data_IF_890026630167
#
_entry.id   IF_890026630167
#
_cell.length_a   1.000
_cell.length_b   1.000
_cell.length_c   1.000
_cell.angle_alpha   90.00
_cell.angle_beta   90.00
_cell.angle_gamma   90.00
#
_symmetry.space_group_name_H-M   'P 1'
#
loop_
_entity.id
_entity.type
_entity.pdbx_description
1 polymer ?
#
# COMPACT_ATOMS: atom_id res chain seq x y z
N UNK A 1 -0.71 15.98 25.33
CA UNK A 1 -0.21 14.46 25.29
C UNK A 1 -1.43 13.47 25.53
N UNK A 2 -1.99 13.45 26.89
CA UNK A 2 -2.97 12.58 27.42
C UNK A 2 -3.96 12.19 26.58
N UNK A 3 -4.44 14.09 25.42
CA UNK A 3 -5.73 14.08 24.73
C UNK A 3 -5.45 12.61 23.62
N UNK A 4 -4.37 12.87 23.11
CA UNK A 4 -3.74 12.60 22.07
C UNK A 4 -4.32 10.85 22.14
N UNK A 5 -3.15 10.55 23.57
CA UNK A 5 -3.40 9.16 23.95
C UNK A 5 -3.81 8.04 23.67
N UNK A 6 -5.14 9.08 24.84
CA UNK A 6 -6.66 8.79 24.79
C UNK A 6 -7.34 8.33 23.94
N UNK A 7 -7.04 9.27 22.47
CA UNK A 7 -7.86 8.84 21.32
C UNK A 7 -7.00 8.22 20.30
N UNK A 8 -5.63 7.81 20.62
CA UNK A 8 -5.36 6.35 19.97
C UNK A 8 -5.41 5.33 21.04
N UNK A 9 -5.94 5.07 22.01
CA UNK A 9 -6.14 3.98 22.61
C UNK A 9 -7.90 3.70 22.67
N UNK A 10 -8.78 4.68 21.90
CA UNK A 10 -9.90 4.14 21.42
C UNK A 10 -10.17 4.33 19.86
N UNK A 11 -8.69 4.44 19.21
CA UNK A 11 -9.42 4.22 17.87
C UNK A 11 -9.48 3.00 17.14
N UNK A 12 -10.48 3.10 16.25
CA UNK A 12 -11.07 1.43 15.77
C UNK A 12 -10.16 0.42 15.30
N UNK A 13 -10.78 -0.95 14.62
CA UNK A 13 -10.00 -1.35 14.10
C UNK A 13 -9.60 -1.05 12.39
N UNK A 14 -8.79 -1.62 11.93
CA UNK A 14 -8.64 -0.87 10.53
C UNK A 14 -9.12 -0.71 9.48
N UNK A 15 -10.69 -1.80 9.43
CA UNK A 15 -12.14 -1.87 8.27
C UNK A 15 -12.59 -0.61 9.10
N UNK A 16 -12.88 -0.32 10.03
CA UNK A 16 -14.11 0.65 10.63
C UNK A 16 -13.64 2.04 10.37
N UNK A 17 -14.74 2.82 10.17
CA UNK A 17 -14.21 4.47 10.25
C UNK A 17 -13.11 4.90 10.95
N UNK A 18 -11.88 5.50 10.14
CA UNK A 18 -11.04 5.85 10.85
C UNK A 18 -11.19 7.61 11.37
N UNK A 19 -11.98 8.10 11.42
CA UNK A 19 -12.34 9.27 12.11
C UNK A 19 -11.78 10.00 13.43
N UNK A 20 -11.78 9.09 14.34
CA UNK A 20 -10.74 8.82 15.74
C UNK A 20 -9.27 8.71 15.72
N UNK A 21 -9.25 8.32 14.71
CA UNK A 21 -7.48 7.95 13.95
C UNK A 21 -6.71 9.29 13.70
N UNK A 22 -7.78 10.07 12.52
CA UNK A 22 -7.59 11.29 12.09
C UNK A 22 -7.06 12.09 13.23
N UNK A 23 -7.83 12.45 13.92
CA UNK A 23 -8.28 13.25 15.27
C UNK A 23 -7.13 12.83 16.86
N UNK A 24 -6.58 11.22 16.21
CA UNK A 24 -5.46 11.55 17.45
C UNK A 24 -4.00 11.36 16.71
N UNK A 25 -3.90 11.69 15.62
CA UNK A 25 -2.58 11.64 15.18
C UNK A 25 -2.43 13.45 15.03
N UNK A 26 -3.61 13.76 14.96
CA UNK A 26 -3.58 15.54 14.94
C UNK A 26 -3.00 15.81 16.34
N UNK A 27 -4.04 15.31 17.63
CA UNK A 27 -3.50 16.22 18.61
C UNK A 27 -2.21 15.83 18.96
N UNK A 28 -1.71 14.48 18.67
CA UNK A 28 0.11 14.12 18.96
C UNK A 28 0.93 15.07 17.82
N UNK A 29 0.20 15.36 16.57
CA UNK A 29 1.07 16.33 16.14
C UNK A 29 1.45 17.65 16.70
N UNK A 30 0.23 18.43 17.20
CA UNK A 30 0.02 19.49 17.81
C UNK A 30 1.04 19.39 19.46
N UNK A 31 1.16 18.31 19.74
CA UNK A 31 1.64 18.16 21.18
C UNK A 31 3.24 18.49 20.82
N UNK A 32 3.51 17.71 19.79
CA UNK A 32 4.91 17.49 19.59
C UNK A 32 5.73 18.95 18.89
N UNK A 33 4.46 19.45 18.45
CA UNK A 33 5.30 21.07 18.24
C UNK A 33 5.05 22.04 19.20
N UNK A 34 4.08 21.69 20.02
CA UNK A 34 3.99 22.69 21.40
C UNK A 34 4.88 22.57 22.36
N UNK A 35 5.81 21.00 22.35
CA UNK A 35 6.55 21.03 23.30
C UNK A 35 7.38 19.72 22.63
N UNK A 36 8.43 20.71 21.87
CA UNK A 36 9.56 20.00 20.94
C UNK A 36 10.65 19.28 21.91
N UNK A 37 10.59 19.36 23.25
CA UNK A 37 11.96 19.30 24.10
C UNK A 37 11.15 18.02 25.10
N UNK A 38 10.21 17.75 24.98
CA UNK A 38 9.32 16.84 25.96
C UNK A 38 10.18 15.47 26.14
N UNK A 39 10.32 14.57 27.28
CA UNK A 39 10.59 13.66 26.95
C UNK A 39 9.38 12.21 26.52
N UNK A 40 8.49 13.02 26.30
CA UNK A 40 7.34 12.40 25.92
C UNK A 40 7.37 12.25 24.31
N UNK A 41 8.12 13.32 23.66
CA UNK A 41 7.93 13.18 22.06
C UNK A 41 8.12 11.71 21.52
N UNK A 42 9.14 11.31 21.48
CA UNK A 42 9.27 9.61 20.76
C UNK A 42 8.35 8.69 20.71
N UNK A 43 7.49 8.77 22.85
CA UNK A 43 6.31 8.02 22.47
C UNK A 43 5.42 8.60 21.72
N UNK A 44 4.75 10.08 21.08
CA UNK A 44 3.99 10.66 20.55
C UNK A 44 4.96 9.96 18.88
N UNK A 45 5.37 10.69 19.03
CA UNK A 45 6.04 9.73 17.17
C UNK A 45 5.75 8.28 17.00
N UNK A 46 5.99 7.61 17.74
CA UNK A 46 5.55 6.29 17.72
C UNK A 46 4.19 5.36 17.59
N UNK A 47 3.40 6.61 18.59
CA UNK A 47 1.94 6.72 17.93
C UNK A 47 1.40 6.82 16.92
N UNK A 48 2.29 8.03 16.52
CA UNK A 48 1.68 8.63 15.15
C UNK A 48 2.05 7.38 13.98
N UNK A 49 3.10 6.67 14.35
CA UNK A 49 3.63 5.63 13.14
C UNK A 49 2.47 4.72 13.60
N UNK A 50 2.42 4.20 14.40
CA UNK A 50 1.20 3.28 14.77
C UNK A 50 -0.07 3.62 13.95
N UNK A 51 -0.76 4.19 14.27
CA UNK A 51 -1.96 4.89 13.61
C UNK A 51 -1.92 5.73 11.97
N UNK A 52 -0.72 5.73 11.50
CA UNK A 52 -0.48 6.17 10.33
C UNK A 52 -0.44 4.80 9.54
N UNK A 53 0.10 3.55 10.14
CA UNK A 53 -0.16 2.18 10.15
C UNK A 53 -1.20 1.48 9.71
N UNK A 54 -2.40 1.85 10.38
CA UNK A 54 -3.67 1.44 10.45
C UNK A 54 -4.29 2.46 9.58
N UNK A 55 -4.12 3.27 9.14
CA UNK A 55 -4.77 3.89 8.02
C UNK A 55 -4.42 3.24 6.92
N UNK A 56 -2.85 2.92 6.61
CA UNK A 56 -2.56 1.93 5.52
C UNK A 56 -3.33 0.82 5.52
N UNK A 57 -3.21 0.33 6.80
CA UNK A 57 -3.47 -1.17 6.77
C UNK A 57 -5.30 -1.42 6.25
N UNK A 58 -6.19 -0.10 6.32
CA UNK A 58 -7.41 -0.01 5.96
C UNK A 58 -7.21 0.19 4.47
N UNK A 59 -6.37 0.95 3.91
CA UNK A 59 -6.23 1.11 2.77
C UNK A 59 -5.79 -0.98 1.62
N UNK A 60 -4.77 -1.57 2.49
CA UNK A 60 -4.41 -2.17 2.07
C UNK A 60 -5.48 -3.68 1.99
N UNK A 61 -6.43 -3.42 2.89
CA UNK A 61 -7.42 -4.18 2.88
C UNK A 61 -8.33 -4.07 1.79
N UNK A 62 -8.61 -2.82 1.69
CA UNK A 62 -9.19 -2.09 0.32
C UNK A 62 -8.99 -2.52 -1.12
N UNK A 63 -7.54 -2.28 -1.01
CA UNK A 63 -6.53 -2.99 -2.35
C UNK A 63 -6.90 -4.29 -3.04
N UNK A 64 -6.91 -5.36 -1.52
CA UNK A 64 -6.88 -6.68 -1.73
C UNK A 64 -8.43 -7.07 -2.03
N UNK A 65 -9.28 -6.58 -1.30
CA UNK A 65 -10.53 -6.16 -1.83
C UNK A 65 -10.79 -6.27 -3.17
N UNK A 66 -10.29 -5.21 -3.79
CA UNK A 66 -10.62 -4.84 -5.49
C UNK A 66 -9.36 -5.99 -6.34
N UNK A 67 -8.27 -6.45 -5.68
CA UNK A 67 -7.91 -7.26 -6.47
C UNK A 67 -8.69 -8.76 -6.79
N UNK A 68 -9.23 -8.79 -5.33
CA UNK A 68 -9.98 -10.45 -5.42
C UNK A 68 -11.46 -9.98 -6.54
N UNK A 69 -12.09 -8.86 -6.89
CA UNK A 69 -13.50 -8.65 -7.56
C UNK A 69 -12.79 -8.97 -9.11
N UNK A 70 -11.47 -8.46 -9.22
CA UNK A 70 -10.74 -8.62 -10.85
C UNK A 70 -11.71 -7.52 -11.62
N UNK A 71 -12.12 -8.46 -12.73
CA UNK A 71 -12.94 -8.04 -13.56
C UNK A 71 -14.90 -7.80 -13.59
N UNK A 72 -14.89 -8.32 -12.01
CA UNK A 72 -16.28 -8.02 -12.58
C UNK A 72 -17.21 -6.65 -11.32
N UNK A 73 -18.01 -6.42 -12.37
CA UNK A 73 -18.31 -5.34 -12.90
C UNK A 73 -18.08 -4.00 -12.97
N UNK A 74 -16.13 -4.53 -13.95
CA UNK A 74 -15.39 -2.94 -14.25
C UNK A 74 -13.88 -3.58 -13.77
N UNK A 75 -12.90 -2.90 -14.40
CA UNK A 75 -11.83 -3.15 -13.85
C UNK A 75 -11.11 -2.92 -12.72
N UNK A 76 -11.91 -3.62 -11.36
CA UNK A 76 -11.42 -3.16 -9.90
C UNK A 76 -9.65 -4.02 -9.94
N UNK A 77 -8.84 -4.60 -11.16
CA UNK A 77 -6.84 -4.45 -10.64
C UNK A 77 -6.82 -2.50 -10.64
N UNK A 78 -7.45 -2.02 -11.87
CA UNK A 78 -6.65 -0.47 -11.81
C UNK A 78 -7.38 0.11 -10.54
N UNK A 79 -8.19 -0.25 -10.13
CA UNK A 79 -8.83 0.42 -8.68
C UNK A 79 -7.65 -0.30 -7.49
N UNK A 80 -7.26 -1.53 -7.50
CA UNK A 80 -6.40 -1.81 -6.29
C UNK A 80 -4.89 -1.21 -7.08
N UNK A 81 -4.87 -1.20 -7.95
CA UNK A 81 -3.64 -0.20 -8.27
C UNK A 81 -3.61 1.09 -7.54
N UNK A 82 -4.37 1.66 -8.31
CA UNK A 82 -4.11 3.24 -7.74
C UNK A 82 -4.26 3.19 -6.00
N UNK A 83 -5.35 2.67 -5.11
CA UNK A 83 -5.37 2.53 -4.21
C UNK A 83 -3.65 1.73 -3.49
N UNK A 84 -3.49 1.13 -4.15
CA UNK A 84 -2.09 0.66 -2.81
C UNK A 84 -0.84 1.65 -3.43
N UNK A 85 -1.27 2.42 -4.62
CA UNK A 85 -0.08 3.16 -5.04
C UNK A 85 -0.09 4.55 -3.93
N UNK A 86 -1.53 5.10 -3.97
CA UNK A 86 -1.81 6.46 -3.04
C UNK A 86 -1.44 5.80 -1.72
N UNK A 87 -1.57 4.58 -1.16
CA UNK A 87 -1.20 4.56 0.15
C UNK A 87 0.30 4.55 0.08
N UNK A 88 1.01 3.96 -0.82
CA UNK A 88 2.52 4.30 -0.95
C UNK A 88 3.10 5.08 -0.63
N UNK A 89 2.28 5.93 -1.65
CA UNK A 89 3.02 7.75 -1.94
C UNK A 89 2.59 8.49 -0.49
N UNK A 90 1.28 8.79 0.35
CA UNK A 90 1.21 9.18 1.57
C UNK A 90 1.51 8.61 2.92
N UNK A 91 2.20 7.41 2.88
CA UNK A 91 2.96 6.74 4.23
C UNK A 91 3.92 5.60 3.24
N UNK A 92 5.35 6.44 2.73
CA UNK A 92 6.37 5.93 2.72
C UNK A 92 6.89 4.87 3.44
N UNK A 93 6.85 5.29 4.59
CA UNK A 93 7.63 4.29 5.59
C UNK A 93 6.68 3.30 6.24
N UNK A 94 5.56 3.33 5.54
CA UNK A 94 4.83 1.99 6.53
C UNK A 94 5.59 0.84 6.13
N UNK A 95 4.90 0.05 6.89
CA UNK A 95 5.47 -1.51 7.43
C UNK A 95 4.90 -2.37 6.44
N UNK A 96 3.87 -1.94 5.34
CA UNK A 96 2.94 -2.54 4.83
C UNK A 96 3.28 -2.26 3.31
N UNK A 97 4.70 -1.72 3.29
CA UNK A 97 5.34 -1.55 2.15
C UNK A 97 5.34 -2.39 0.81
N UNK A 98 5.86 -3.87 1.79
CA UNK A 98 6.42 -5.03 0.60
C UNK A 98 4.76 -5.41 0.20
N UNK A 99 3.80 -5.55 0.83
CA UNK A 99 2.72 -6.37 0.90
C UNK A 99 1.64 -5.11 -0.03
N UNK A 100 2.26 -4.23 -0.17
CA UNK A 100 1.42 -2.91 -1.20
C UNK A 100 1.96 -3.34 -2.68
N UNK A 101 3.81 -3.19 -2.35
CA UNK A 101 4.38 -3.12 -4.02
C UNK A 101 3.87 -4.76 -4.71
N UNK A 102 3.87 -6.07 -3.80
CA UNK A 102 3.82 -6.86 -4.62
C UNK A 102 2.11 -7.47 -5.08
N UNK A 103 1.05 -6.56 -4.45
CA UNK A 103 0.00 -6.74 -5.07
C UNK A 103 -0.16 -5.21 -5.83
N UNK A 104 0.51 -4.68 -6.44
CA UNK A 104 0.75 -3.77 -7.20
C UNK A 104 0.97 -4.60 -8.76
N UNK A 105 1.93 -5.24 -7.88
CA UNK A 105 2.83 -5.93 -9.45
C UNK A 105 1.98 -7.38 -9.95
N UNK A 106 0.74 -7.49 -9.35
CA UNK A 106 0.03 -8.86 -9.61
C UNK A 106 -0.99 -8.28 -10.15
N UNK A 107 -1.39 -7.15 -10.10
CA UNK A 107 -2.71 -6.28 -10.61
C UNK A 107 -2.37 -5.74 -11.68
N UNK A 108 -1.36 -5.25 -12.01
CA UNK A 108 -0.59 -4.96 -13.12
C UNK A 108 -0.52 -5.63 -13.94
N UNK A 109 -0.08 -7.26 -13.49
CA UNK A 109 -0.10 -8.25 -14.25
C UNK A 109 -1.66 -9.13 -15.18
N UNK A 110 -2.50 -8.97 -14.44
CA UNK A 110 -3.74 -9.28 -14.22
C UNK A 110 -4.11 -8.17 -15.19
N UNK A 111 -3.92 -6.63 -15.21
CA UNK A 111 -4.59 -5.97 -15.99
C UNK A 111 -3.65 -6.17 -17.47
N UNK A 112 -2.47 -6.50 -17.59
CA UNK A 112 -2.10 -7.28 -19.07
C UNK A 112 -2.57 -8.25 -19.53
N UNK A 113 -2.57 -9.31 -18.76
CA UNK A 113 -3.20 -10.71 -19.09
C UNK A 113 -4.95 -10.05 -19.90
N UNK A 114 -5.47 -9.10 -19.04
CA UNK A 114 -7.42 -9.16 -20.12
C UNK A 114 -7.12 -8.09 -20.18
N UNK A 115 -6.29 -7.46 -21.16
CA UNK A 115 -6.38 -6.23 -21.97
C UNK A 115 -6.54 -6.47 -23.55
N UNK A 116 -6.85 -5.43 -24.06
CA UNK A 116 -7.44 -5.32 -25.63
C UNK A 116 -6.34 -5.46 -26.43
N UNK A 117 -5.56 -5.91 -26.92
CA UNK A 117 -4.71 -6.36 -28.27
C UNK A 117 -3.43 -5.21 -28.09
N UNK A 118 -4.43 -3.90 -28.64
CA UNK A 118 -3.95 -2.95 -28.77
C UNK A 118 -2.89 -2.13 -27.83
N UNK A 119 -3.32 -2.57 -26.46
CA UNK A 119 -2.29 -1.98 -24.94
C UNK A 119 -1.66 -2.99 -24.22
N UNK A 120 -1.98 -4.43 -25.02
CA UNK A 120 -1.23 -5.67 -24.32
C UNK A 120 0.09 -5.32 -23.91
N UNK A 121 0.62 -5.10 -24.71
CA UNK A 121 2.27 -5.19 -24.96
C UNK A 121 2.83 -3.88 -23.83
N UNK A 122 2.19 -2.59 -24.14
CA UNK A 122 2.64 -1.65 -22.73
C UNK A 122 2.24 -1.93 -22.01
N UNK A 123 0.94 -2.77 -21.59
CA UNK A 123 0.80 -3.42 -20.20
C UNK A 123 1.76 -4.08 -19.77
N UNK A 124 1.91 -5.44 -20.82
CA UNK A 124 3.46 -6.27 -19.81
C UNK A 124 4.72 -5.55 -19.61
N UNK A 125 5.02 -4.59 -20.65
CA UNK A 125 6.10 -3.37 -19.96
C UNK A 125 6.00 -3.19 -18.87
N UNK A 126 5.10 -2.71 -18.14
CA UNK A 126 4.72 -1.71 -17.05
C UNK A 126 4.86 -2.85 -16.16
N UNK A 127 4.79 -4.49 -16.02
CA UNK A 127 4.89 -5.00 -14.98
C UNK A 127 5.56 -5.52 -15.48
N UNK A 128 6.51 -5.20 -16.05
CA UNK A 128 8.35 -5.68 -16.07
C UNK A 128 8.70 -4.67 -15.16
N UNK A 129 8.46 -3.52 -15.93
CA UNK A 129 8.92 -2.23 -14.91
C UNK A 129 8.41 -3.04 -13.36
N UNK A 130 7.34 -2.96 -12.98
CA UNK A 130 6.95 -3.34 -11.63
C UNK A 130 7.94 -4.18 -11.10
N UNK A 131 8.14 -5.16 -11.84
CA UNK A 131 8.50 -5.88 -11.21
C UNK A 131 10.07 -5.90 -11.09
N UNK A 132 10.87 -5.30 -11.81
CA UNK A 132 12.33 -4.74 -11.42
C UNK A 132 12.24 -3.99 -10.40
N UNK A 133 11.28 -2.69 -10.15
CA UNK A 133 10.99 -1.96 -8.95
C UNK A 133 10.87 -2.96 -7.97
N UNK A 134 10.17 -3.79 -8.10
CA UNK A 134 10.11 -4.60 -6.74
C UNK A 134 11.04 -5.10 -6.28
N UNK A 135 12.05 -6.28 -7.41
CA UNK A 135 13.18 -7.15 -6.58
C UNK A 135 14.32 -6.08 -6.30
N UNK A 136 14.46 -4.72 -6.59
CA UNK A 136 15.20 -3.50 -6.26
C UNK A 136 14.92 -2.87 -5.14
N UNK A 137 13.52 -3.32 -4.60
CA UNK A 137 13.49 -2.55 -3.32
C UNK A 137 13.55 -3.33 -2.26
N UNK A 138 12.89 -4.82 -2.38
CA UNK A 138 12.89 -6.14 -1.90
C UNK A 138 13.66 -7.55 -2.65
N UNK A 139 14.86 -7.15 -2.60
CA UNK A 139 15.91 -8.40 -2.92
C UNK A 139 15.48 -9.61 -1.92
N UNK A 140 15.16 -9.70 -0.97
CA UNK A 140 15.10 -10.88 -0.03
C UNK A 140 13.93 -11.41 0.27
N UNK A 141 12.71 -10.92 -0.69
CA UNK A 141 11.28 -10.74 -0.28
C UNK A 141 11.33 -12.28 -0.34
N UNK A 142 10.21 -13.15 0.85
CA UNK A 142 9.18 -13.94 0.26
C UNK A 142 8.15 -13.72 -0.94
N UNK A 143 7.94 -12.65 -1.82
CA UNK A 143 6.93 -13.14 -2.64
C UNK A 143 8.25 -12.83 -4.11
N UNK A 144 9.46 -13.00 -4.22
CA UNK A 144 10.48 -12.91 -5.36
C UNK A 144 10.23 -14.05 -6.14
N UNK A 145 10.05 -15.51 -5.89
CA UNK A 145 9.56 -16.49 -6.61
C UNK A 145 8.60 -15.82 -7.30
N UNK A 146 7.18 -15.55 -6.81
CA UNK A 146 6.10 -15.04 -7.81
C UNK A 146 6.53 -13.68 -8.60
N UNK A 147 6.84 -13.01 -8.07
CA UNK A 147 7.43 -12.05 -9.15
C UNK A 147 8.39 -12.15 -9.97
N UNK A 148 9.29 -13.20 -9.70
CA UNK A 148 9.90 -13.83 -11.04
C UNK A 148 9.15 -14.66 -12.25
N UNK A 149 8.02 -15.43 -11.91
CA UNK A 149 7.65 -15.85 -12.44
C UNK A 149 6.45 -15.12 -13.38
N UNK A 150 6.04 -14.29 -13.12
CA UNK A 150 5.42 -13.11 -13.29
C UNK A 150 6.31 -12.10 -14.49
N UNK A 151 7.67 -12.09 -13.90
CA UNK A 151 8.54 -11.33 -14.62
C UNK A 151 8.47 -12.56 -16.40
N UNK A 152 8.76 -13.41 -16.20
CA UNK A 152 9.39 -14.96 -16.97
C UNK A 152 8.02 -14.98 -18.04
N UNK A 153 6.31 -14.90 -17.45
CA UNK A 153 5.52 -14.94 -18.07
C UNK A 153 5.16 -13.73 -18.96
N UNK A 154 5.20 -12.67 -18.49
CA UNK A 154 5.29 -11.54 -19.38
C UNK A 154 6.50 -11.21 -20.46
N UNK A 155 7.80 -11.27 -20.12
CA UNK A 155 8.75 -11.45 -20.89
C UNK A 155 8.61 -12.67 -22.23
N UNK A 156 7.74 -13.45 -21.95
CA UNK A 156 7.38 -14.64 -23.16
C UNK A 156 6.44 -13.52 -23.81
N UNK A 157 5.81 -12.80 -23.60
CA UNK A 157 4.33 -12.59 -24.24
C UNK A 157 5.03 -11.13 -25.46
N UNK A 158 6.22 -10.68 -24.86
CA UNK A 158 6.71 -9.28 -25.31
C UNK A 158 7.60 -10.13 -26.56
N UNK A 159 8.54 -11.42 -26.13
CA UNK A 159 9.24 -11.71 -27.55
C UNK A 159 8.41 -12.25 -27.99
N UNK A 160 7.24 -13.14 -28.31
CA UNK A 160 6.58 -13.41 -29.09
C UNK A 160 5.70 -12.46 -30.24
#
# INVERSE_FOLDING_TARGET
FHAGKSLFLDTPEPRLDQSSTYQAIQQLQMFMEYFPNSTKKQEAQDMIFALQDKLVLKELYSARLYYNLGNYLGNNYESCVITAQNALKDYPYTDYREELSILVLRARHEMAIYSVEDKKMDRYRETIDEYYAFKNEFPESKYLKEAEKIFNESQKVIKD
#
